data_IF_702277370205
#
_entry.id   IF_702277370205
#
_cell.length_a   1.000
_cell.length_b   1.000
_cell.length_c   1.000
_cell.angle_alpha   90.00
_cell.angle_beta   90.00
_cell.angle_gamma   90.00
#
_symmetry.space_group_name_H-M   'P 1'
#
loop_
_entity.id
_entity.type
_entity.pdbx_description
1 polymer ?
#
# COMPACT_ATOMS: atom_id res chain seq x y z
N UNK A 1 -16.58 -14.36 -10.83
CA UNK A 1 -17.77 -13.31 -10.66
C UNK A 1 -18.19 -13.22 -9.26
N UNK A 2 -18.51 -11.49 -9.45
CA UNK A 2 -19.46 -11.43 -7.78
C UNK A 2 -20.33 -12.22 -7.63
N UNK A 3 -20.83 -12.69 -6.48
CA UNK A 3 -22.11 -13.47 -6.24
C UNK A 3 -23.06 -12.46 -5.72
N UNK A 4 -22.86 -11.18 -5.84
CA UNK A 4 -24.09 -9.98 -5.95
C UNK A 4 -23.52 -8.77 -6.71
N UNK A 5 -23.97 -8.33 -7.87
CA UNK A 5 -23.74 -7.23 -8.38
C UNK A 5 -24.44 -6.34 -7.48
N UNK A 6 -25.29 -5.98 -6.88
CA UNK A 6 -25.74 -5.12 -6.36
C UNK A 6 -25.13 -4.33 -4.76
N UNK A 7 -24.45 -5.64 -3.87
CA UNK A 7 -22.99 -5.53 -2.83
C UNK A 7 -21.91 -4.72 -3.70
N UNK A 8 -21.98 -5.34 -4.89
CA UNK A 8 -20.09 -4.87 -5.75
C UNK A 8 -20.38 -3.92 -5.82
N UNK A 9 -21.20 -3.39 -6.20
CA UNK A 9 -21.99 -1.36 -6.60
C UNK A 9 -22.01 -0.78 -5.66
N UNK A 10 -22.35 -1.26 -4.67
CA UNK A 10 -22.13 -0.04 -3.21
C UNK A 10 -20.81 -0.26 -2.49
N UNK A 11 -20.08 -1.50 -2.39
CA UNK A 11 -18.69 -1.52 -2.04
C UNK A 11 -18.26 -0.79 -2.78
N UNK A 12 -18.08 -0.72 -4.30
CA UNK A 12 -17.33 0.27 -4.95
C UNK A 12 -17.58 1.83 -4.92
N UNK A 13 -18.62 1.94 -4.46
CA UNK A 13 -19.14 3.47 -4.32
C UNK A 13 -18.73 3.76 -2.90
N UNK A 14 -18.33 3.14 -2.09
CA UNK A 14 -18.07 3.14 -0.76
C UNK A 14 -16.61 3.46 -0.28
N UNK A 15 -15.93 2.87 -0.91
CA UNK A 15 -14.51 2.88 -1.02
C UNK A 15 -13.52 3.75 -1.54
N UNK A 16 -12.77 4.90 -0.64
CA UNK A 16 -11.91 5.92 -1.13
C UNK A 16 -10.45 5.51 -1.29
N UNK A 17 -9.97 6.63 -2.15
CA UNK A 17 -8.07 6.69 -1.87
C UNK A 17 -7.73 6.30 -0.83
N UNK A 18 -7.06 5.45 -0.45
CA UNK A 18 -6.00 5.50 1.55
C UNK A 18 -7.02 4.08 1.96
N UNK A 19 -8.19 4.32 1.60
CA UNK A 19 -8.75 2.91 2.43
C UNK A 19 -7.57 1.61 2.12
N UNK A 20 -7.75 0.72 3.12
CA UNK A 20 -7.31 -0.76 3.41
C UNK A 20 -8.19 -1.52 3.01
N UNK A 21 -8.26 -1.72 1.89
CA UNK A 21 -9.38 -2.83 1.50
C UNK A 21 -8.52 -4.39 1.58
N UNK A 22 -9.51 -5.81 1.63
CA UNK A 22 -9.25 -7.28 1.18
C UNK A 22 -9.57 -7.49 0.06
N UNK A 23 -9.08 -7.96 -1.13
CA UNK A 23 -9.52 -8.31 -2.05
C UNK A 23 -9.54 -9.91 -2.72
N UNK A 24 -10.22 -11.11 -2.42
CA UNK A 24 -10.22 -12.23 -2.83
C UNK A 24 -10.59 -12.54 -4.10
N UNK A 25 -10.15 -13.18 -4.92
CA UNK A 25 -10.37 -13.45 -6.53
C UNK A 25 -9.09 -14.52 -7.21
N UNK A 26 -9.33 -14.07 -8.45
CA UNK A 26 -8.24 -14.99 -9.86
C UNK A 26 -7.13 -14.21 -10.12
N UNK A 27 -5.99 -14.53 -10.39
CA UNK A 27 -5.14 -13.90 -10.69
C UNK A 27 -5.69 -14.43 -12.33
N UNK A 28 -4.87 -12.91 -12.83
CA UNK A 28 -5.13 -12.32 -14.49
C UNK A 28 -4.35 -11.20 -15.30
N UNK A 29 -4.79 -10.98 -16.57
CA UNK A 29 -4.19 -10.13 -17.24
C UNK A 29 -5.34 -9.40 -17.84
N UNK A 30 -4.75 -8.21 -18.09
CA UNK A 30 -5.68 -6.96 -18.67
C UNK A 30 -5.62 -7.48 -20.15
N UNK A 31 -6.28 -6.91 -21.04
CA UNK A 31 -6.07 -6.81 -22.72
C UNK A 31 -5.20 -6.51 -23.09
N UNK A 32 -4.51 -5.07 -22.36
CA UNK A 32 -3.29 -4.88 -22.46
C UNK A 32 -2.30 -5.03 -21.65
N UNK A 33 -2.37 -6.33 -20.95
CA UNK A 33 -1.14 -6.92 -20.35
C UNK A 33 -0.81 -6.86 -18.61
N UNK A 34 -1.39 -6.25 -18.04
CA UNK A 34 -1.10 -5.50 -16.82
C UNK A 34 -2.06 -6.52 -15.63
N UNK A 35 -0.52 -7.12 -15.23
CA UNK A 35 -1.50 -7.81 -13.78
C UNK A 35 -2.20 -7.69 -13.22
N UNK A 36 -3.47 -8.16 -13.12
CA UNK A 36 -4.35 -7.80 -11.88
C UNK A 36 -5.15 -9.29 -11.26
N UNK A 37 -6.30 -8.59 -10.47
CA UNK A 37 -6.86 -9.73 -9.38
C UNK A 37 -8.19 -9.55 -9.73
N UNK A 38 -8.60 -10.52 -10.34
CA UNK A 38 -10.52 -10.35 -10.34
C UNK A 38 -11.24 -10.78 -9.13
N UNK A 39 -11.89 -9.72 -8.73
CA UNK A 39 -11.96 -9.80 -7.49
C UNK A 39 -13.75 -10.81 -7.49
N UNK A 40 -13.44 -12.01 -6.50
CA UNK A 40 -14.94 -12.26 -5.94
C UNK A 40 -15.46 -11.69 -5.10
N UNK A 41 -14.72 -11.85 -4.43
CA UNK A 41 -15.30 -10.79 -2.80
C UNK A 41 -14.15 -9.56 -2.63
N UNK A 42 -14.68 -8.59 -2.39
CA UNK A 42 -14.54 -7.36 -1.62
C UNK A 42 -14.70 -7.16 -0.35
N UNK A 43 -13.57 -6.59 0.60
CA UNK A 43 -14.18 -5.82 2.00
C UNK A 43 -12.95 -5.15 2.43
N UNK A 44 -13.88 -3.98 2.85
CA UNK A 44 -13.44 -2.61 3.63
C UNK A 44 -12.77 -3.35 5.23
N UNK A 45 -11.81 -2.97 4.94
CA UNK A 45 -10.78 -3.40 6.49
C UNK A 45 -10.57 -2.69 7.26
N UNK A 46 -10.38 -1.03 6.87
CA UNK A 46 -10.13 -0.13 7.31
C UNK A 46 -10.20 1.13 6.63
N UNK A 47 -11.06 2.18 7.09
CA UNK A 47 -11.36 3.48 6.50
C UNK A 47 -10.35 4.22 6.57
N UNK A 48 -9.86 5.35 5.54
CA UNK A 48 -9.22 6.31 5.98
C UNK A 48 -10.05 7.43 5.57
N UNK A 49 -9.83 7.98 7.10
CA UNK A 49 -10.48 9.16 7.03
C UNK A 49 -9.61 10.69 6.69
N UNK A 50 -8.49 10.40 6.88
CA UNK A 50 -7.67 11.70 6.03
C UNK A 50 -7.73 11.51 4.99
N UNK A 51 -7.91 12.76 3.98
CA UNK A 51 -7.54 12.86 2.50
C UNK A 51 -5.98 12.56 2.30
N UNK A 52 -5.52 11.27 1.83
CA UNK A 52 -4.22 11.13 1.07
C UNK A 52 -3.91 12.40 0.28
N UNK A 53 -2.56 12.64 0.62
CA UNK A 53 -1.68 13.93 -0.38
C UNK A 53 -1.23 13.23 -1.57
N UNK A 54 -1.02 13.86 -2.63
CA UNK A 54 -0.53 13.46 -4.05
C UNK A 54 0.80 13.27 -3.84
N UNK A 55 1.50 13.01 -4.71
CA UNK A 55 3.01 12.40 -4.39
C UNK A 55 3.37 13.41 -4.50
N UNK A 56 3.82 14.45 -5.10
CA UNK A 56 3.96 16.11 -4.93
C UNK A 56 3.80 16.91 -4.02
N UNK A 57 3.17 16.52 -3.23
CA UNK A 57 2.58 17.71 -1.59
C UNK A 57 3.50 17.51 -0.81
N UNK A 58 3.88 16.49 -0.95
CA UNK A 58 4.76 16.38 0.68
C UNK A 58 6.38 16.25 0.32
N UNK A 59 6.94 17.50 -0.42
CA UNK A 59 8.24 17.64 -0.10
C UNK A 59 9.15 18.32 0.73
N UNK A 60 8.03 19.09 1.87
CA UNK A 60 9.07 19.60 2.83
C UNK A 60 9.19 18.79 3.99
N UNK A 61 10.28 18.15 4.45
CA UNK A 61 11.38 17.53 5.04
C UNK A 61 10.48 17.72 6.74
N UNK A 62 10.39 18.63 6.73
CA UNK A 62 9.79 18.93 8.08
C UNK A 62 8.39 18.13 8.32
N UNK A 63 7.43 18.44 7.41
CA UNK A 63 6.48 17.70 7.64
C UNK A 63 5.98 16.13 7.33
N UNK A 64 7.50 15.64 6.52
CA UNK A 64 7.91 13.88 6.34
C UNK A 64 8.70 13.68 7.16
N UNK A 65 9.31 14.38 8.14
CA UNK A 65 9.89 13.73 9.56
C UNK A 65 8.93 13.42 10.32
N UNK A 66 7.79 14.64 10.77
CA UNK A 66 6.91 14.42 11.59
C UNK A 66 5.32 13.37 11.38
N UNK A 67 5.16 13.31 10.00
CA UNK A 67 4.26 12.47 9.19
C UNK A 67 4.64 11.31 8.69
N UNK A 68 5.69 10.69 9.24
CA UNK A 68 6.43 9.25 8.99
C UNK A 68 5.49 8.37 8.36
N UNK A 69 4.13 8.51 8.80
CA UNK A 69 3.53 7.12 8.69
C UNK A 69 3.24 7.29 6.84
N UNK A 70 3.08 9.02 6.84
CA UNK A 70 2.66 9.35 5.23
C UNK A 70 3.40 9.38 3.98
N UNK A 71 4.39 9.58 4.69
CA UNK A 71 5.71 9.64 4.36
C UNK A 71 6.17 8.17 3.04
N UNK A 72 5.93 7.29 4.21
CA UNK A 72 6.51 5.76 3.75
C UNK A 72 4.96 5.15 2.45
N UNK A 73 3.87 5.98 3.17
CA UNK A 73 2.49 5.38 2.20
C UNK A 73 2.69 6.59 0.35
N UNK A 74 3.35 7.18 0.63
CA UNK A 74 3.26 8.48 -0.30
C UNK A 74 4.67 8.13 -1.45
N UNK A 75 6.39 8.30 -0.78
CA UNK A 75 7.68 8.00 -1.35
C UNK A 75 8.32 6.58 -1.31
N UNK A 76 8.03 5.75 -2.19
CA UNK A 76 8.99 4.74 -2.36
C UNK A 76 10.53 4.78 -2.12
N UNK A 77 10.97 6.10 -1.98
CA UNK A 77 12.05 5.86 -1.72
C UNK A 77 12.41 6.40 -0.02
N UNK A 78 11.57 6.58 0.38
CA UNK A 78 11.65 6.75 1.82
C UNK A 78 11.62 5.20 2.17
N UNK A 79 10.97 4.36 2.08
CA UNK A 79 10.64 2.81 2.08
C UNK A 79 11.73 2.21 1.88
N UNK A 80 12.39 2.31 0.72
CA UNK A 80 13.66 1.64 0.08
C UNK A 80 15.06 2.40 1.47
N UNK A 81 15.06 3.50 1.09
CA UNK A 81 16.09 3.86 2.36
C UNK A 81 15.99 3.08 3.97
N UNK A 82 14.65 2.68 4.66
CA UNK A 82 14.44 2.24 5.58
C UNK A 82 14.83 0.72 5.39
N UNK A 83 14.23 -0.08 4.24
CA UNK A 83 14.62 -1.64 4.25
C UNK A 83 15.89 -1.83 4.09
N UNK A 84 17.45 -0.34 2.92
CA UNK A 84 18.19 -0.97 2.98
C UNK A 84 18.76 -0.60 4.28
N UNK A 85 18.44 0.17 5.35
CA UNK A 85 18.90 0.27 7.02
C UNK A 85 18.99 -0.86 7.48
N UNK A 86 17.91 -1.33 7.47
CA UNK A 86 17.28 -2.65 7.96
C UNK A 86 18.47 -3.86 7.91
N UNK A 87 18.68 -4.34 6.54
CA UNK A 87 19.94 -4.91 5.87
C UNK A 87 20.90 -4.77 6.48
N UNK A 88 21.47 -3.35 6.31
CA UNK A 88 22.94 -3.02 7.07
C UNK A 88 22.60 -4.02 8.37
N UNK A 89 22.06 -3.14 9.21
CA UNK A 89 22.26 -3.17 10.72
C UNK A 89 22.27 -5.03 10.58
N UNK A 90 21.25 -5.62 9.84
CA UNK A 90 21.45 -7.11 9.71
C UNK A 90 22.46 -8.00 9.48
N UNK A 91 23.11 -7.41 8.72
CA UNK A 91 24.45 -8.07 7.96
C UNK A 91 25.22 -7.58 8.83
N UNK A 92 25.42 -6.55 9.83
CA UNK A 92 26.50 -6.52 10.83
C UNK A 92 26.35 -6.93 12.10
N UNK A 93 25.63 -7.23 12.26
CA UNK A 93 24.93 -8.16 13.58
C UNK A 93 25.11 -10.04 12.97
N UNK A 94 25.01 -10.41 11.69
CA UNK A 94 25.14 -11.44 11.57
C UNK A 94 27.27 -11.55 11.27
N UNK A 95 27.37 -10.64 10.83
CA UNK A 95 28.66 -11.10 10.74
C UNK A 95 29.78 -10.43 11.68
N UNK A 96 29.35 -9.95 12.78
CA UNK A 96 30.00 -10.06 14.29
C UNK A 96 29.47 -11.17 15.38
N UNK A 97 27.84 -11.66 15.11
CA UNK A 97 27.94 -12.98 15.66
C UNK A 97 28.77 -14.28 15.04
N UNK A 98 29.33 -14.31 14.08
CA UNK A 98 29.73 -15.50 12.94
C UNK A 98 31.11 -15.38 13.62
N UNK A 99 31.53 -14.32 14.42
CA UNK A 99 32.88 -14.55 14.56
C UNK A 99 33.26 -14.93 16.41
#
# INVERSE_FOLDING_TARGET
>A
QFDDPDIFNLLRNAIRRGDIIGAKGNPGRTKLGELSVIPSSLQLLAPCTPRLPDQNSLLDIDKRAKERWLDLIVNDSSLETLLIRSKIIKNLRNFLDSK
#
